data_IF_181791635526
#
_entry.id   IF_181791635526
#
_cell.length_a   1.000
_cell.length_b   1.000
_cell.length_c   1.000
_cell.angle_alpha   90.00
_cell.angle_beta   90.00
_cell.angle_gamma   90.00
#
_symmetry.space_group_name_H-M   'P 1'
#
loop_
_entity.id
_entity.type
_entity.pdbx_description
1 polymer ?
#
# COMPACT_ATOMS: atom_id res chain seq x y z
N UNK A 1 10.92 -8.35 58.83
CA UNK A 1 10.81 -9.78 58.15
C UNK A 1 11.07 -9.83 56.90
N UNK A 2 12.11 -9.47 56.39
CA UNK A 2 12.77 -9.49 55.06
C UNK A 2 13.90 -9.89 54.68
N UNK A 3 13.84 -11.72 54.56
CA UNK A 3 15.29 -12.37 54.48
C UNK A 3 14.70 -13.55 53.61
N UNK A 4 14.31 -13.23 52.06
CA UNK A 4 14.87 -14.97 51.99
C UNK A 4 16.04 -13.84 49.98
N UNK A 5 15.48 -13.27 49.46
CA UNK A 5 15.66 -13.12 47.94
C UNK A 5 16.95 -12.27 47.76
N UNK A 6 17.05 -11.20 48.86
CA UNK A 6 18.34 -10.35 48.78
C UNK A 6 19.89 -11.70 49.24
N UNK A 7 19.69 -12.45 49.76
CA UNK A 7 20.61 -13.45 49.34
C UNK A 7 20.81 -14.32 48.59
N UNK A 8 19.89 -14.82 47.54
CA UNK A 8 19.58 -15.87 46.71
C UNK A 8 19.97 -14.87 45.79
N UNK A 9 20.54 -13.15 45.06
CA UNK A 9 20.54 -12.96 44.74
C UNK A 9 22.36 -12.54 44.60
N UNK A 10 22.62 -12.12 45.74
CA UNK A 10 24.16 -11.89 46.25
C UNK A 10 24.73 -13.13 45.92
N UNK A 11 24.45 -14.23 46.28
CA UNK A 11 25.48 -15.87 45.88
C UNK A 11 25.19 -16.16 44.84
N UNK A 12 23.97 -16.02 43.74
CA UNK A 12 24.30 -16.08 42.48
C UNK A 12 25.44 -14.85 41.82
N UNK A 13 25.14 -13.84 42.17
CA UNK A 13 26.21 -13.38 41.20
C UNK A 13 27.90 -13.41 41.95
N UNK A 14 28.28 -13.97 43.01
CA UNK A 14 29.34 -14.44 43.74
C UNK A 14 29.87 -15.73 42.94
N UNK A 15 28.62 -16.71 42.91
CA UNK A 15 29.02 -17.69 42.00
C UNK A 15 29.29 -17.79 40.27
N UNK A 16 28.34 -16.39 39.72
CA UNK A 16 28.70 -16.36 39.08
C UNK A 16 29.91 -15.83 38.19
N UNK A 17 30.79 -14.98 39.12
CA UNK A 17 32.00 -14.60 38.75
C UNK A 17 32.82 -15.52 39.48
N UNK A 18 32.66 -16.23 40.16
CA UNK A 18 33.70 -17.28 40.46
C UNK A 18 34.15 -18.22 39.99
N UNK A 19 33.12 -18.85 38.88
CA UNK A 19 33.24 -20.18 38.17
C UNK A 19 34.37 -19.95 37.03
N UNK A 20 34.86 -20.72 36.07
CA UNK A 20 36.37 -20.59 35.24
C UNK A 20 35.04 -20.43 34.07
N UNK A 21 35.70 -19.29 33.28
CA UNK A 21 35.02 -19.21 32.08
C UNK A 21 34.43 -20.48 31.24
N UNK A 22 33.80 -20.53 30.63
CA UNK A 22 33.06 -22.02 30.06
C UNK A 22 34.01 -21.72 28.63
N UNK A 23 34.55 -23.46 28.72
CA UNK A 23 35.88 -23.92 28.28
C UNK A 23 35.57 -23.39 26.21
N UNK A 24 34.25 -23.04 26.03
CA UNK A 24 33.83 -22.81 24.78
C UNK A 24 33.52 -21.07 24.72
N UNK A 25 34.51 -21.35 23.56
CA UNK A 25 34.86 -19.55 23.23
C UNK A 25 33.46 -19.06 22.42
N UNK A 26 32.60 -18.15 22.99
CA UNK A 26 31.13 -17.94 22.48
C UNK A 26 31.45 -16.73 21.51
N UNK A 27 32.95 -16.17 21.40
CA UNK A 27 33.32 -14.79 20.32
C UNK A 27 32.85 -14.57 18.94
N UNK A 28 32.90 -16.22 19.02
CA UNK A 28 32.96 -16.75 17.22
C UNK A 28 31.42 -17.09 16.92
N UNK A 29 30.20 -17.22 17.94
CA UNK A 29 29.18 -17.34 17.63
C UNK A 29 28.37 -16.72 16.97
N UNK A 30 28.46 -15.55 17.04
CA UNK A 30 27.96 -14.51 15.97
C UNK A 30 28.63 -14.30 14.28
N UNK A 31 29.66 -14.91 14.64
CA UNK A 31 30.31 -14.70 13.05
C UNK A 31 29.49 -15.88 12.07
N UNK A 32 29.91 -17.01 13.39
CA UNK A 32 29.01 -18.56 12.65
C UNK A 32 27.68 -18.46 12.21
N UNK A 33 26.73 -17.32 13.40
CA UNK A 33 25.40 -17.10 12.76
C UNK A 33 24.93 -16.10 11.48
N UNK A 34 26.20 -15.35 11.42
CA UNK A 34 26.33 -14.62 10.31
C UNK A 34 26.46 -15.46 9.02
N UNK A 35 27.35 -16.53 9.56
CA UNK A 35 27.85 -17.71 8.22
C UNK A 35 26.65 -18.32 7.99
N UNK A 36 26.37 -18.84 8.66
CA UNK A 36 24.91 -19.56 8.22
C UNK A 36 23.88 -19.17 7.98
N UNK A 37 23.56 -17.65 8.24
CA UNK A 37 22.73 -16.69 7.65
C UNK A 37 23.53 -16.51 6.01
N UNK A 38 24.49 -16.29 5.64
CA UNK A 38 25.37 -15.71 4.54
C UNK A 38 25.38 -17.34 3.45
N UNK A 39 25.89 -18.47 4.09
CA UNK A 39 25.10 -19.48 3.19
C UNK A 39 23.82 -20.42 3.30
N UNK A 40 22.62 -19.99 4.05
CA UNK A 40 21.74 -20.50 3.59
C UNK A 40 20.60 -19.30 2.80
N UNK A 41 21.26 -18.37 3.26
CA UNK A 41 20.78 -16.82 1.51
C UNK A 41 21.70 -17.32 0.26
N UNK A 42 22.70 -17.85 0.14
CA UNK A 42 23.44 -18.23 -1.22
C UNK A 42 22.84 -19.68 -1.65
N UNK A 43 22.20 -20.19 -0.52
CA UNK A 43 21.71 -21.70 -1.25
C UNK A 43 20.20 -21.36 -1.29
N UNK A 44 19.75 -20.96 -1.09
CA UNK A 44 18.22 -20.25 -1.20
C UNK A 44 18.04 -18.97 -2.16
N UNK A 45 19.36 -18.52 -2.49
CA UNK A 45 19.61 -17.89 -4.10
C UNK A 45 19.86 -19.05 -4.70
N UNK A 46 20.72 -19.55 -5.17
CA UNK A 46 20.99 -20.64 -6.17
C UNK A 46 20.02 -21.79 -6.50
N UNK A 47 18.74 -21.65 -5.42
CA UNK A 47 17.45 -22.58 -5.42
C UNK A 47 16.28 -22.07 -6.07
N UNK A 48 16.56 -20.66 -5.87
CA UNK A 48 15.80 -19.30 -6.54
C UNK A 48 16.00 -19.07 -7.85
N UNK A 49 17.35 -19.39 -8.34
CA UNK A 49 17.82 -19.32 -9.70
C UNK A 49 17.54 -20.28 -10.44
N UNK A 50 17.61 -21.95 -9.65
CA UNK A 50 17.05 -22.70 -10.47
C UNK A 50 15.76 -22.75 -10.67
N UNK A 51 14.72 -22.50 -10.09
CA UNK A 51 13.56 -22.36 -10.02
C UNK A 51 12.58 -21.38 -11.14
N UNK A 52 13.22 -20.35 -11.58
CA UNK A 52 13.22 -19.37 -12.53
C UNK A 52 13.54 -19.96 -13.76
N UNK A 53 14.30 -20.64 -14.00
CA UNK A 53 14.38 -21.25 -15.47
C UNK A 53 13.75 -21.89 -16.35
N UNK A 54 12.33 -22.45 -15.36
CA UNK A 54 11.36 -23.73 -15.43
C UNK A 54 10.11 -23.07 -15.88
N UNK A 55 9.86 -21.59 -15.65
CA UNK A 55 8.48 -20.55 -16.13
C UNK A 55 9.31 -19.60 -17.46
N UNK A 56 7.80 -19.72 -18.58
CA UNK A 56 8.49 -18.79 -19.39
C UNK A 56 7.98 -16.97 -18.42
N UNK A 57 9.66 -16.77 -18.75
CA UNK A 57 9.96 -15.70 -17.55
C UNK A 57 9.10 -14.23 -18.38
N UNK A 58 8.56 -13.85 -17.65
CA UNK A 58 8.06 -12.45 -18.38
C UNK A 58 9.45 -11.74 -17.61
N UNK A 59 10.26 -10.55 -18.54
CA UNK A 59 11.17 -9.75 -17.64
C UNK A 59 11.21 -8.97 -16.52
N UNK A 60 12.71 -8.66 -15.80
CA UNK A 60 12.04 -8.22 -14.59
C UNK A 60 13.03 -7.64 -13.83
N UNK A 61 13.24 -7.29 -12.44
CA UNK A 61 13.88 -6.80 -11.88
C UNK A 61 14.21 -8.70 -11.33
N UNK A 62 15.65 -8.68 -10.52
CA UNK A 62 15.91 -9.84 -10.38
C UNK A 62 15.22 -9.90 -8.76
N UNK A 63 14.59 -10.73 -8.44
CA UNK A 63 13.86 -10.77 -6.96
C UNK A 63 15.12 -11.48 -5.79
N UNK A 64 15.28 -11.33 -4.74
CA UNK A 64 15.53 -11.52 -3.64
C UNK A 64 14.50 -12.82 -2.95
N UNK A 65 15.39 -13.67 -1.92
CA UNK A 65 14.85 -14.61 -1.18
C UNK A 65 14.05 -13.87 -0.24
N UNK A 66 12.76 -14.44 -0.12
CA UNK A 66 12.06 -13.41 0.77
C UNK A 66 11.32 -12.25 0.75
N UNK A 67 12.03 -11.61 0.26
CA UNK A 67 12.41 -9.71 -0.08
C UNK A 67 11.76 -9.50 -1.47
N UNK A 68 12.32 -10.14 -2.05
CA UNK A 68 11.01 -9.74 -3.48
C UNK A 68 11.96 -9.10 -4.48
N UNK A 69 11.61 -7.82 -4.81
CA UNK A 69 12.34 -7.20 -5.87
C UNK A 69 11.98 -5.95 -4.55
N UNK A 70 11.32 -5.94 -3.86
CA UNK A 70 11.97 -4.12 -2.70
C UNK A 70 12.75 -4.09 -2.47
N UNK A 71 13.58 -4.62 -2.36
CA UNK A 71 15.37 -4.33 -2.56
C UNK A 71 15.42 -2.96 -3.52
N UNK A 72 14.88 -2.47 -4.29
CA UNK A 72 14.87 -1.54 -5.48
C UNK A 72 14.87 -0.13 -4.49
N UNK A 73 13.70 -0.53 -3.77
CA UNK A 73 13.21 0.68 -3.09
C UNK A 73 13.88 1.08 -1.92
N UNK A 74 14.92 0.46 -1.73
CA UNK A 74 16.49 0.95 -0.40
C UNK A 74 17.35 1.91 -0.65
N UNK A 75 17.48 1.60 -2.42
CA UNK A 75 18.64 2.20 -2.59
C UNK A 75 18.38 3.06 -3.85
N UNK A 76 17.39 2.84 -5.47
CA UNK A 76 17.35 3.32 -6.20
C UNK A 76 15.83 3.64 -6.26
N UNK A 77 15.36 3.70 -5.94
CA UNK A 77 13.59 4.19 -5.96
C UNK A 77 13.26 4.69 -4.54
N UNK A 78 12.68 6.00 -4.39
CA UNK A 78 11.66 6.70 -3.14
C UNK A 78 10.42 6.16 -3.88
N UNK A 79 9.80 5.54 -2.14
CA UNK A 79 8.76 5.53 -1.99
C UNK A 79 7.59 6.42 -2.32
N UNK A 80 7.99 7.70 -1.88
CA UNK A 80 7.18 8.76 -2.57
C UNK A 80 7.02 8.97 -4.07
N UNK A 81 7.68 8.64 -4.76
CA UNK A 81 8.14 8.32 -6.19
C UNK A 81 7.90 7.56 -7.00
N UNK A 82 6.74 6.77 -6.82
CA UNK A 82 6.61 5.21 -7.06
C UNK A 82 6.43 5.71 -8.82
N UNK A 83 5.62 6.35 -8.82
CA UNK A 83 5.06 6.78 -10.31
C UNK A 83 6.60 6.94 -11.45
N UNK A 84 7.34 7.89 -10.89
CA UNK A 84 8.96 7.98 -11.49
C UNK A 84 9.57 6.55 -11.82
N UNK A 85 9.46 5.42 -10.33
CA UNK A 85 9.67 4.36 -10.46
C UNK A 85 9.72 3.50 -11.29
N UNK A 86 8.28 3.29 -11.54
CA UNK A 86 7.51 2.34 -13.01
C UNK A 86 7.96 3.10 -14.04
N UNK A 87 7.87 4.52 -14.35
CA UNK A 87 8.36 4.79 -15.71
C UNK A 87 9.83 4.14 -16.00
N UNK A 88 10.90 4.13 -15.21
CA UNK A 88 12.26 3.83 -15.40
C UNK A 88 12.35 2.04 -15.49
N UNK A 89 11.55 1.60 -15.12
CA UNK A 89 11.51 -0.15 -14.90
C UNK A 89 10.63 -0.45 -16.14
N UNK A 90 9.77 0.17 -16.50
CA UNK A 90 9.53 -0.13 -18.17
C UNK A 90 10.05 0.70 -19.32
N UNK A 91 10.97 1.55 -18.87
CA UNK A 91 12.00 1.79 -20.15
C UNK A 91 12.89 0.71 -19.81
N UNK A 92 13.36 0.01 -18.90
CA UNK A 92 14.48 -0.67 -18.67
C UNK A 92 13.85 -2.54 -18.86
N UNK A 93 12.49 -3.12 -18.57
CA UNK A 93 12.32 -4.06 -18.94
C UNK A 93 11.22 -4.14 -19.96
N UNK A 94 10.64 -3.23 -20.67
CA UNK A 94 9.88 -3.56 -21.40
C UNK A 94 8.24 -3.40 -21.32
N UNK A 95 7.86 -3.24 -22.21
CA UNK A 95 6.11 -2.77 -21.80
C UNK A 95 5.64 -3.63 -20.88
N UNK A 96 5.76 -5.04 -20.67
CA UNK A 96 4.89 -5.73 -19.67
C UNK A 96 6.50 -6.42 -19.35
N UNK A 97 6.14 -5.95 -17.71
CA UNK A 97 7.61 -6.94 -16.90
C UNK A 97 6.67 -7.31 -15.62
N UNK A 98 7.41 -8.09 -14.94
CA UNK A 98 6.88 -8.66 -13.75
C UNK A 98 7.76 -8.34 -12.17
N UNK A 99 7.40 -8.13 -10.87
CA UNK A 99 8.08 -8.15 -10.23
C UNK A 99 7.15 -8.99 -8.83
N UNK A 100 8.48 -9.21 -7.43
CA UNK A 100 7.81 -10.79 -7.08
C UNK A 100 7.67 -9.30 -5.40
N UNK A 101 6.64 -10.09 -5.09
CA UNK A 101 6.38 -9.42 -3.84
C UNK A 101 6.90 -10.02 -2.57
N UNK A 102 7.41 -9.41 -1.09
CA UNK A 102 7.53 -9.63 -0.48
C UNK A 102 6.65 -11.19 0.05
N UNK A 103 7.05 -12.14 0.38
CA UNK A 103 6.04 -13.64 -0.27
C UNK A 103 5.90 -14.29 -1.36
N UNK A 104 6.45 -13.81 -2.32
CA UNK A 104 6.69 -14.35 -3.35
C UNK A 104 5.88 -14.11 -4.67
N UNK A 105 4.71 -12.94 -4.36
CA UNK A 105 3.56 -13.28 -5.42
C UNK A 105 4.30 -12.58 -6.41
N UNK A 106 3.51 -12.60 -7.78
CA UNK A 106 4.10 -12.12 -8.77
C UNK A 106 3.26 -10.83 -9.23
N UNK A 107 3.60 -9.78 -9.46
CA UNK A 107 2.94 -8.74 -9.97
C UNK A 107 3.38 -7.92 -11.60
N UNK A 108 2.55 -8.52 -12.27
CA UNK A 108 2.94 -7.95 -13.64
C UNK A 108 2.78 -6.62 -14.14
N UNK A 109 3.23 -5.75 -14.15
CA UNK A 109 2.93 -4.34 -14.74
C UNK A 109 2.75 -4.13 -16.29
N UNK A 110 1.51 -3.82 -16.57
CA UNK A 110 1.21 -3.66 -17.82
C UNK A 110 1.17 -2.43 -18.44
N UNK A 111 2.09 -1.77 -19.69
CA UNK A 111 2.04 -0.55 -20.86
C UNK A 111 1.52 -1.08 -21.68
N UNK A 112 1.27 -2.06 -22.11
CA UNK A 112 1.31 -2.21 -23.69
C UNK A 112 -0.37 -2.36 -23.56
N UNK A 113 -0.94 -1.33 -24.75
CA UNK A 113 -2.75 -1.69 -25.45
C UNK A 113 -3.22 -2.73 -25.40
N UNK A 114 -2.32 -3.51 -26.11
CA UNK A 114 -3.05 -4.97 -26.86
C UNK A 114 -3.39 -6.17 -25.12
N UNK A 115 -2.14 -5.47 -24.28
CA UNK A 115 -2.10 -7.04 -23.44
C UNK A 115 -2.73 -6.24 -22.67
N UNK A 116 -3.31 -5.21 -21.71
CA UNK A 116 -4.55 -4.29 -20.85
C UNK A 116 -5.53 -4.59 -21.67
N UNK A 117 -5.99 -4.27 -22.69
CA UNK A 117 -7.31 -5.06 -23.24
C UNK A 117 -7.85 -6.67 -22.91
N UNK A 118 -6.83 -7.05 -23.48
CA UNK A 118 -6.90 -8.41 -22.66
C UNK A 118 -7.20 -8.89 -21.60
N UNK A 119 -6.78 -8.28 -20.61
CA UNK A 119 -7.22 -8.56 -19.49
C UNK A 119 -7.84 -7.61 -18.69
N UNK A 120 -8.48 -6.61 -19.32
CA UNK A 120 -9.54 -5.47 -19.02
C UNK A 120 -11.24 -6.40 -19.34
N UNK A 121 -11.13 -7.20 -20.93
CA UNK A 121 -11.78 -8.17 -21.30
C UNK A 121 -11.95 -9.22 -20.48
N UNK A 122 -10.95 -9.64 -20.05
CA UNK A 122 -11.51 -11.04 -19.09
C UNK A 122 -12.41 -11.34 -18.14
N UNK A 123 -12.99 -12.02 -18.54
CA UNK A 123 -14.39 -12.40 -17.54
C UNK A 123 -13.81 -12.19 -16.25
N UNK A 124 -14.07 -11.34 -15.25
CA UNK A 124 -13.73 -11.35 -14.20
C UNK A 124 -14.91 -10.88 -12.87
N UNK A 125 -16.16 -11.82 -12.35
CA UNK A 125 -17.33 -11.34 -11.79
C UNK A 125 -16.72 -10.26 -10.91
N UNK A 126 -15.57 -11.33 -9.83
CA UNK A 126 -14.95 -10.29 -8.94
C UNK A 126 -13.89 -10.18 -9.22
N UNK A 127 -13.34 -8.68 -9.72
CA UNK A 127 -11.89 -8.33 -9.75
C UNK A 127 -11.56 -8.48 -8.43
N UNK A 128 -9.90 -8.77 -8.34
CA UNK A 128 -9.34 -8.75 -7.21
C UNK A 128 -8.42 -7.43 -7.13
N UNK A 129 -8.61 -6.34 -6.58
CA UNK A 129 -8.17 -4.90 -6.09
C UNK A 129 -6.96 -5.26 -4.88
N UNK A 130 -5.81 -5.26 -4.71
CA UNK A 130 -5.05 -5.64 -3.18
C UNK A 130 -5.50 -4.16 -2.29
N UNK A 131 -6.20 -4.49 -1.18
CA UNK A 131 -6.79 -3.27 -0.11
C UNK A 131 -5.89 -2.49 0.56
N UNK A 132 -6.29 -1.08 1.28
CA UNK A 132 -5.53 -0.76 1.77
C UNK A 132 -5.31 -1.13 3.12
N UNK A 133 -4.30 -2.69 3.42
CA UNK A 133 -4.30 -3.04 4.66
C UNK A 133 -4.75 -1.86 6.19
N UNK A 134 -4.40 -1.36 6.01
CA UNK A 134 -4.35 -0.40 7.27
C UNK A 134 -6.28 -0.26 7.94
N UNK A 135 -6.55 0.51 6.26
CA UNK A 135 -7.97 0.81 6.60
C UNK A 135 -8.52 -0.26 6.94
N UNK A 136 -8.86 -1.46 5.95
CA UNK A 136 -9.05 -2.65 6.25
C UNK A 136 -8.81 -3.34 7.65
N UNK A 137 -7.89 -3.38 8.24
CA UNK A 137 -8.03 -3.37 9.86
C UNK A 137 -8.17 -2.28 11.01
N UNK A 138 -8.52 -1.36 10.18
CA UNK A 138 -8.86 -0.25 11.46
C UNK A 138 -10.60 -0.10 10.86
N UNK A 139 -11.47 -0.17 10.11
CA UNK A 139 -12.74 -0.32 9.75
C UNK A 139 -13.39 -1.81 10.33
N UNK A 140 -12.50 -2.47 10.13
CA UNK A 140 -12.69 -4.29 10.79
C UNK A 140 -12.93 -4.25 12.50
N UNK A 141 -12.19 -3.37 13.22
CA UNK A 141 -11.74 -3.41 14.82
C UNK A 141 -12.98 -2.16 15.27
N UNK A 142 -13.88 -1.68 14.68
CA UNK A 142 -15.11 -0.97 14.63
C UNK A 142 -16.16 -1.15 14.24
N UNK A 143 -16.62 -2.23 14.59
CA UNK A 143 -18.41 -3.17 13.39
C UNK A 143 -19.36 -1.67 14.29
N UNK A 144 -18.89 -0.97 15.55
CA UNK A 144 -20.15 0.00 16.30
C UNK A 144 -20.26 0.83 15.16
N UNK A 145 -19.14 1.79 14.51
CA UNK A 145 -19.10 2.79 12.97
C UNK A 145 -19.06 2.01 12.19
N UNK A 146 -19.15 0.80 11.59
CA UNK A 146 -18.27 1.10 10.24
C UNK A 146 -19.02 -0.62 10.11
N UNK A 147 -20.25 -0.40 8.63
CA UNK A 147 -20.97 -1.39 8.68
C UNK A 147 -20.19 -2.28 7.51
N UNK A 148 -18.98 -2.17 6.63
CA UNK A 148 -18.50 -2.78 5.94
C UNK A 148 -16.57 -2.06 6.17
N UNK A 149 -15.67 -2.11 5.19
CA UNK A 149 -14.53 -1.58 4.73
C UNK A 149 -14.78 -0.64 3.97
N UNK A 150 -16.13 -0.81 3.61
CA UNK A 150 -15.95 0.73 2.04
C UNK A 150 -15.80 -0.49 0.66
N UNK A 151 -16.59 0.04 -0.51
CA UNK A 151 -16.53 -0.68 -2.13
C UNK A 151 -15.04 -0.54 -2.16
N UNK A 152 -13.99 0.60 -2.00
CA UNK A 152 -13.24 0.37 -2.12
C UNK A 152 -11.80 -0.73 -1.55
N UNK A 153 -11.77 -1.53 -0.41
CA UNK A 153 -11.43 -2.07 -0.13
C UNK A 153 -11.93 -3.49 0.23
N UNK A 154 -13.24 -3.95 0.19
CA UNK A 154 -14.23 -5.01 0.37
C UNK A 154 -13.60 -5.93 -0.86
N UNK A 155 -13.97 -7.31 -1.02
CA UNK A 155 -13.62 -7.71 -2.04
C UNK A 155 -14.60 -9.18 -2.28
N UNK A 156 -14.44 -9.98 -2.77
CA UNK A 156 -15.36 -10.70 -3.23
C UNK A 156 -17.32 -10.44 -3.11
N UNK A 157 -17.85 -11.85 -2.54
CA UNK A 157 -18.71 -11.23 -2.42
C UNK A 157 -19.93 -10.06 -1.80
N UNK A 158 -19.21 -9.81 -0.89
CA UNK A 158 -19.31 -8.28 0.09
C UNK A 158 -18.63 -7.23 -1.18
N UNK A 159 -18.26 -7.14 -2.20
CA UNK A 159 -18.06 -5.78 -2.88
C UNK A 159 -18.84 -6.24 -3.93
N UNK A 160 -19.09 -7.36 -4.67
CA UNK A 160 -20.08 -7.47 -5.56
C UNK A 160 -21.56 -7.08 -5.28
N UNK A 161 -21.48 -7.43 -3.89
CA UNK A 161 -23.50 -6.76 -3.26
C UNK A 161 -23.08 -5.20 -3.35
N UNK A 162 -22.08 -4.58 -2.71
CA UNK A 162 -22.02 -3.57 -2.59
C UNK A 162 -21.87 -3.14 -4.15
N UNK A 163 -21.06 -3.20 -5.10
CA UNK A 163 -21.22 -2.82 -6.33
C UNK A 163 -22.48 -2.58 -7.03
N UNK A 164 -23.16 -3.74 -6.96
CA UNK A 164 -24.66 -3.86 -7.83
C UNK A 164 -25.71 -2.88 -7.29
N UNK A 165 -25.94 -2.95 -6.11
CA UNK A 165 -26.35 -1.99 -5.34
C UNK A 165 -26.21 -0.58 -5.18
N UNK A 166 -24.72 -0.11 -5.31
CA UNK A 166 -24.50 1.37 -5.28
C UNK A 166 -24.38 1.67 -6.53
N UNK A 167 -23.64 1.25 -7.69
CA UNK A 167 -23.38 1.77 -8.78
C UNK A 167 -24.66 2.23 -9.27
N UNK A 168 -25.53 1.42 -9.87
CA UNK A 168 -26.72 1.94 -10.58
C UNK A 168 -27.70 3.50 -10.17
N UNK A 169 -27.52 3.07 -8.86
CA UNK A 169 -27.90 4.47 -7.93
C UNK A 169 -27.01 5.65 -8.25
N UNK A 170 -25.90 5.78 -8.60
CA UNK A 170 -24.48 6.94 -8.07
C UNK A 170 -24.43 7.37 -9.66
N UNK A 171 -24.41 6.30 -10.44
CA UNK A 171 -24.18 6.84 -11.78
C UNK A 171 -25.26 6.72 -12.41
N UNK A 172 -26.45 7.29 -12.03
CA UNK A 172 -27.67 7.26 -12.86
C UNK A 172 -27.69 8.68 -13.53
N UNK A 173 -27.82 8.73 -14.97
CA UNK A 173 -28.52 9.77 -15.05
C UNK A 173 -29.32 10.82 -14.50
N UNK A 174 -30.42 9.96 -13.98
CA UNK A 174 -31.57 11.03 -13.15
C UNK A 174 -30.40 11.69 -11.89
N UNK A 175 -29.92 10.61 -10.83
CA UNK A 175 -29.52 11.50 -9.92
C UNK A 175 -28.22 12.42 -10.31
N UNK A 176 -27.56 12.07 -11.55
CA UNK A 176 -26.31 13.15 -12.14
C UNK A 176 -27.19 14.32 -12.17
N UNK A 177 -28.06 14.20 -13.44
CA UNK A 177 -28.70 15.40 -13.37
C UNK A 177 -29.50 16.22 -12.38
N UNK A 178 -30.27 15.76 -11.50
CA UNK A 178 -30.58 15.89 -10.28
C UNK A 178 -29.83 16.59 -9.35
N UNK A 179 -28.71 16.48 -9.47
CA UNK A 179 -27.60 17.30 -9.16
C UNK A 179 -26.97 18.42 -9.23
N UNK A 180 -26.99 18.11 -10.59
CA UNK A 180 -26.49 19.50 -11.60
C UNK A 180 -26.60 20.85 -10.83
N UNK A 181 -27.57 21.64 -11.06
CA UNK A 181 -28.60 22.51 -10.33
C UNK A 181 -27.47 22.85 -9.36
N UNK A 182 -27.73 22.14 -8.05
CA UNK A 182 -26.68 22.31 -6.74
C UNK A 182 -24.99 22.13 -6.82
N UNK A 183 -24.76 21.47 -8.21
CA UNK A 183 -23.11 21.88 -8.42
C UNK A 183 -23.32 23.06 -9.49
N UNK A 184 -23.74 23.63 -9.83
CA UNK A 184 -23.48 25.11 -10.09
C UNK A 184 -23.39 25.55 -9.39
N UNK A 185 -24.31 26.18 -8.24
CA UNK A 185 -24.68 27.06 -7.10
C UNK A 185 -23.37 27.11 -6.38
N UNK A 186 -22.65 25.56 -6.30
CA UNK A 186 -21.34 25.70 -5.37
C UNK A 186 -20.29 26.03 -6.81
N UNK A 187 -20.53 26.00 -7.67
CA UNK A 187 -19.88 26.57 -8.69
C UNK A 187 -19.40 27.79 -8.71
N UNK A 188 -20.47 28.13 -8.68
CA UNK A 188 -20.81 29.94 -8.79
C UNK A 188 -20.25 30.89 -7.31
N UNK A 189 -20.39 29.74 -6.53
CA UNK A 189 -19.68 30.10 -5.22
C UNK A 189 -18.32 29.95 -5.01
N UNK A 190 -17.82 29.01 -5.84
CA UNK A 190 -16.24 29.14 -5.61
C UNK A 190 -15.73 30.27 -6.51
N UNK A 191 -16.67 30.43 -7.63
CA UNK A 191 -15.48 31.62 -8.40
C UNK A 191 -15.72 33.26 -7.72
N UNK A 192 -17.10 32.77 -6.77
CA UNK A 192 -16.85 34.34 -6.31
C UNK A 192 -15.51 34.72 -4.89
N UNK A 193 -15.48 32.93 -4.72
CA UNK A 193 -14.64 32.95 -3.62
C UNK A 193 -13.20 33.18 -3.81
N UNK A 194 -12.72 32.92 -5.34
CA UNK A 194 -11.37 33.18 -6.15
C UNK A 194 -11.31 34.41 -6.35
N UNK A 195 -12.59 35.25 -6.76
CA UNK A 195 -12.70 36.50 -7.17
C UNK A 195 -12.51 37.53 -6.00
N UNK A 196 -12.72 36.86 -4.02
CA UNK A 196 -12.81 37.61 -3.12
C UNK A 196 -11.32 37.70 -2.89
N UNK A 197 -10.35 36.09 -3.52
CA UNK A 197 -8.69 35.71 -3.25
C UNK A 197 -8.31 36.63 -4.21
N UNK A 198 -8.55 36.90 -5.45
CA UNK A 198 -7.73 36.87 -6.07
C UNK A 198 -6.79 38.42 -5.77
N UNK A 199 -5.43 38.15 -5.62
CA UNK A 199 -4.55 39.92 -5.60
C UNK A 199 -4.88 40.80 -7.23
N UNK A 200 -4.24 41.82 -7.07
CA UNK A 200 -4.13 42.74 -8.15
C UNK A 200 -3.44 42.59 -9.10
N UNK A 201 -2.55 41.18 -9.07
CA UNK A 201 -1.57 41.13 -10.09
C UNK A 201 -2.32 39.68 -10.85
N UNK A 202 -3.94 39.29 -10.54
CA UNK A 202 -4.33 38.20 -10.81
C UNK A 202 -4.00 36.46 -10.05
N UNK A 203 -3.19 36.77 -8.75
CA UNK A 203 -2.93 35.75 -8.29
C UNK A 203 -3.61 34.93 -7.35
N UNK A 204 -4.09 33.77 -7.42
CA UNK A 204 -4.70 33.09 -6.23
C UNK A 204 -4.14 32.43 -5.42
N UNK A 205 -3.65 32.54 -3.97
CA UNK A 205 -2.65 31.83 -3.08
C UNK A 205 -3.43 30.61 -2.72
N UNK A 206 -2.57 29.28 -2.55
CA UNK A 206 -3.20 28.41 -1.96
C UNK A 206 -4.26 27.63 -2.81
N UNK A 207 -4.66 27.90 -3.81
CA UNK A 207 -5.67 27.26 -5.13
C UNK A 207 -5.62 26.03 -4.76
N UNK A 208 -4.96 24.60 -4.37
CA UNK A 208 -4.61 23.54 -3.78
C UNK A 208 -6.07 23.25 -2.55
N UNK A 209 -5.72 24.37 -1.49
CA UNK A 209 -6.67 24.76 -0.70
C UNK A 209 -8.11 24.92 -0.96
N UNK A 210 -8.08 25.72 -1.61
CA UNK A 210 -9.60 26.08 -1.99
C UNK A 210 -10.63 25.11 -2.70
N UNK A 211 -9.52 24.53 -4.18
CA UNK A 211 -10.24 23.25 -4.70
C UNK A 211 -10.37 22.13 -3.65
N UNK A 212 -10.02 21.96 -2.84
CA UNK A 212 -10.18 21.04 -1.96
C UNK A 212 -11.64 21.28 -1.58
N UNK A 213 -11.52 22.85 -0.66
CA UNK A 213 -12.70 22.99 0.04
C UNK A 213 -13.77 22.87 -1.04
N UNK A 214 -14.03 23.38 -2.62
CA UNK A 214 -15.10 22.62 -3.23
C UNK A 214 -15.46 21.27 -3.82
N UNK A 215 -14.48 20.88 -3.91
CA UNK A 215 -14.52 19.25 -3.91
C UNK A 215 -15.22 18.89 -2.91
N UNK A 216 -14.81 19.30 -1.66
CA UNK A 216 -15.51 18.68 0.45
C UNK A 216 -17.33 19.15 -0.21
N UNK A 217 -17.36 20.90 -0.35
CA UNK A 217 -18.44 21.19 -0.54
C UNK A 217 -19.37 20.00 -1.84
N UNK A 218 -18.87 19.97 -3.06
CA UNK A 218 -19.97 19.11 -4.28
C UNK A 218 -19.96 17.50 -3.82
N UNK A 219 -18.78 16.68 -3.22
CA UNK A 219 -19.14 15.57 -2.78
C UNK A 219 -20.05 15.54 -1.49
N UNK A 220 -20.30 16.31 -0.31
CA UNK A 220 -21.21 16.83 0.32
C UNK A 220 -22.45 17.00 0.62
N UNK A 221 -22.57 17.98 -0.86
CA UNK A 221 -23.60 18.06 -1.20
C UNK A 221 -24.32 17.19 -2.28
N UNK A 222 -23.55 16.57 -2.68
CA UNK A 222 -24.23 14.93 -3.50
C UNK A 222 -24.34 14.29 -2.33
N UNK A 223 -23.59 14.23 -1.46
CA UNK A 223 -24.29 12.40 -0.84
C UNK A 223 -25.04 13.38 0.49
N UNK A 224 -25.16 14.27 0.85
CA UNK A 224 -25.83 14.56 2.09
C UNK A 224 -27.18 15.44 1.82
N UNK A 225 -27.41 16.06 0.90
CA UNK A 225 -28.36 17.13 -0.28
C UNK A 225 -28.24 18.08 0.77
N UNK A 226 -27.46 18.41 0.84
CA UNK A 226 -26.68 19.71 1.94
C UNK A 226 -26.00 20.71 1.72
N UNK A 227 -25.91 21.54 2.08
CA UNK A 227 -24.08 22.43 2.21
C UNK A 227 -23.64 22.56 3.46
N UNK A 228 -22.67 22.76 3.60
CA UNK A 228 -21.72 22.45 4.41
C UNK A 228 -21.16 24.24 4.68
N UNK A 229 -20.91 25.07 3.89
CA UNK A 229 -20.64 25.80 3.80
C UNK A 229 -18.98 26.18 4.04
#
# INVERSE_FOLDING_TARGET
>A
MSLPAVFLFSNYVENFWSSPPPLVDWSGVPTLVLGVILIVVLVTVLVSRAADKQSTTLPGPQALPFLGTRWLFWRRYKMNKLHEAYEDMFRRYGLVFAETTPGGAAVVSIAERTALETVLRAPAKRPYRPPTEIVQVYRRSKPDRYASTGLVNEQGERWYHLRKHLTGELTSPSTIQGFLPNLNNICDDFLDLLDSCRKADGTVLAFDQLTNRMGLESVCGLMLGSRLG
#
